data_IF_946926515954
#
_entry.id   IF_946926515954
#
_cell.length_a   1.000
_cell.length_b   1.000
_cell.length_c   1.000
_cell.angle_alpha   90.00
_cell.angle_beta   90.00
_cell.angle_gamma   90.00
#
_symmetry.space_group_name_H-M   'P 1'
#
loop_
_entity.id
_entity.type
_entity.pdbx_description
1 polymer ?
#
# COMPACT_ATOMS: atom_id res chain seq x y z
N UNK A 1 3.09 -5.48 5.29
CA UNK A 1 4.12 -5.80 4.90
C UNK A 1 4.24 -7.42 4.25
N UNK A 2 5.49 -7.98 3.94
CA UNK A 2 6.01 -9.13 3.05
C UNK A 2 6.25 -9.91 4.14
N UNK A 3 5.62 -11.40 4.16
CA UNK A 3 6.29 -12.48 5.05
C UNK A 3 8.15 -12.89 4.95
N UNK A 4 8.35 -12.61 3.31
CA UNK A 4 9.66 -12.96 3.60
C UNK A 4 10.06 -11.57 2.31
N UNK A 5 11.77 -11.14 2.22
CA UNK A 5 12.16 -10.11 1.51
C UNK A 5 11.80 -10.32 -0.36
N UNK A 6 11.47 -9.01 -0.80
CA UNK A 6 11.04 -8.76 -2.18
C UNK A 6 13.11 -9.83 -2.81
N UNK A 7 12.90 -10.75 -3.95
CA UNK A 7 14.06 -11.02 -4.38
C UNK A 7 14.30 -10.19 -6.04
N UNK A 8 13.18 -9.26 -6.38
CA UNK A 8 13.43 -8.26 -7.14
C UNK A 8 12.27 -6.81 -6.48
N UNK A 9 12.83 -5.77 -7.20
CA UNK A 9 11.76 -4.56 -7.21
C UNK A 9 10.12 -5.16 -7.45
N UNK A 10 9.20 -5.07 -6.47
CA UNK A 10 7.74 -5.59 -6.42
C UNK A 10 7.21 -3.55 -6.30
N UNK A 11 5.75 -3.93 -7.05
CA UNK A 11 5.24 -3.15 -7.32
C UNK A 11 3.82 -3.45 -6.09
N UNK A 12 2.70 -2.38 -6.02
CA UNK A 12 1.43 -2.77 -5.10
C UNK A 12 0.41 -1.51 -5.70
N UNK A 13 -0.05 -1.64 -6.16
CA UNK A 13 -1.41 -0.95 -6.70
C UNK A 13 -2.27 -0.81 -5.47
N UNK A 14 -2.97 0.23 -5.41
CA UNK A 14 -3.79 0.72 -4.21
C UNK A 14 -4.59 0.83 -4.90
N UNK A 15 -6.26 0.96 -4.66
CA UNK A 15 -7.48 1.10 -5.21
C UNK A 15 -8.03 2.55 -4.84
N UNK A 16 -7.04 3.54 -4.60
CA UNK A 16 -7.06 5.33 -4.75
C UNK A 16 -5.87 5.42 -6.03
N UNK A 17 -5.34 4.34 -6.61
CA UNK A 17 -4.34 4.83 -7.55
C UNK A 17 -2.61 4.83 -7.43
N UNK A 18 -2.68 4.98 -5.80
CA UNK A 18 -1.26 5.02 -5.18
C UNK A 18 -0.77 3.66 -5.59
N UNK A 19 0.56 3.63 -5.48
CA UNK A 19 1.87 2.67 -5.90
C UNK A 19 2.84 2.56 -5.07
N UNK A 20 2.73 1.36 -4.55
CA UNK A 20 3.66 1.18 -3.40
C UNK A 20 5.25 0.62 -3.76
N UNK A 21 6.28 1.01 -4.06
CA UNK A 21 7.47 -0.14 -4.27
C UNK A 21 7.85 -0.76 -3.37
N UNK A 22 8.23 -1.73 -3.10
CA UNK A 22 9.32 -2.49 -2.10
C UNK A 22 10.66 -3.03 -3.06
N UNK A 23 11.81 -2.28 -2.39
CA UNK A 23 12.91 -2.51 -2.67
C UNK A 23 13.31 -4.05 -3.05
N UNK A 24 13.75 -4.99 -3.61
CA UNK A 24 14.47 -5.83 -3.85
C UNK A 24 15.68 -5.82 -1.99
N UNK A 25 15.41 -6.93 -1.35
CA UNK A 25 16.19 -7.18 0.12
C UNK A 25 14.77 -6.70 0.99
N UNK A 26 14.07 -5.87 0.47
CA UNK A 26 13.18 -5.27 1.90
C UNK A 26 11.95 -6.06 1.86
N UNK A 27 11.20 -5.79 2.72
CA UNK A 27 9.88 -6.32 3.27
C UNK A 27 8.67 -5.52 3.26
N UNK A 28 8.80 -4.07 3.39
CA UNK A 28 7.82 -3.31 3.26
C UNK A 28 8.25 -2.21 2.50
N UNK A 29 7.44 -1.09 2.18
CA UNK A 29 7.64 -0.04 1.28
C UNK A 29 6.20 0.49 1.74
N UNK A 30 6.56 2.53 1.81
CA UNK A 30 5.27 3.32 1.95
C UNK A 30 4.54 3.91 0.87
N UNK A 31 3.82 4.54 0.83
CA UNK A 31 3.36 5.72 0.27
C UNK A 31 2.22 6.82 1.34
N UNK A 32 2.67 8.12 0.99
CA UNK A 32 2.33 9.24 1.69
C UNK A 32 0.74 9.52 0.67
N UNK A 33 -0.05 9.44 1.17
CA UNK A 33 -1.51 9.74 0.57
C UNK A 33 -2.11 11.38 1.38
N UNK A 34 -2.13 12.44 0.42
CA UNK A 34 -2.45 13.40 2.11
C UNK A 34 -3.85 13.57 1.73
N UNK A 35 -4.25 14.09 3.04
CA UNK A 35 -5.29 14.18 3.01
C UNK A 35 -5.52 15.84 3.07
N UNK A 36 -7.42 15.71 3.16
CA UNK A 36 -7.52 17.42 2.76
C UNK A 36 -7.11 17.86 4.47
N UNK A 37 -6.93 19.22 4.30
CA UNK A 37 -6.59 19.75 5.49
C UNK A 37 -7.95 19.83 6.75
N UNK A 38 -7.79 19.71 7.31
CA UNK A 38 -8.89 20.00 8.54
C UNK A 38 -9.22 21.17 8.46
N UNK A 39 -10.81 21.37 8.09
CA UNK A 39 -11.50 22.91 8.50
C UNK A 39 -12.48 22.90 9.63
N UNK A 40 -12.48 24.01 10.55
CA UNK A 40 -13.22 24.08 11.13
C UNK A 40 -14.42 23.25 11.67
N UNK A 41 -14.80 23.08 10.66
CA UNK A 41 -16.62 22.29 10.34
C UNK A 41 -16.19 20.82 10.02
N UNK A 42 -15.13 20.79 9.70
CA UNK A 42 -14.97 19.28 8.77
C UNK A 42 -13.77 18.66 9.60
N UNK A 43 -13.91 17.91 10.69
CA UNK A 43 -12.47 17.02 11.25
C UNK A 43 -13.13 15.74 10.53
N UNK A 44 -11.88 15.04 10.32
CA UNK A 44 -11.82 13.64 9.89
C UNK A 44 -11.67 13.07 8.49
N UNK A 45 -10.81 13.22 7.82
CA UNK A 45 -10.64 12.82 6.43
C UNK A 45 -10.34 11.31 6.47
N UNK A 46 -11.39 10.40 6.37
CA UNK A 46 -10.95 8.91 6.32
C UNK A 46 -10.70 8.52 5.31
N UNK A 47 -9.35 8.06 5.14
CA UNK A 47 -8.77 7.32 3.82
C UNK A 47 -8.86 5.88 4.12
N UNK A 48 -9.60 5.36 3.02
CA UNK A 48 -9.58 3.58 2.98
C UNK A 48 -9.14 3.58 1.94
N UNK A 49 -8.30 2.03 2.05
CA UNK A 49 -7.69 1.82 0.90
C UNK A 49 -7.18 0.10 0.69
N UNK A 50 -7.14 -0.56 -0.62
CA UNK A 50 -7.02 -1.75 -0.92
C UNK A 50 -6.02 -1.88 -1.51
N UNK A 51 -5.12 -3.13 -1.51
CA UNK A 51 -4.54 -3.39 -2.75
C UNK A 51 -5.50 -4.45 -4.22
N UNK A 52 -5.10 -3.93 -5.16
CA UNK A 52 -5.71 -4.08 -6.51
C UNK A 52 -4.52 -5.05 -7.63
N UNK A 53 -3.42 -4.89 -7.33
CA UNK A 53 -2.51 -5.15 -7.77
C UNK A 53 -1.28 -5.65 -7.01
N UNK A 54 -0.45 -6.94 -7.88
CA UNK A 54 0.70 -6.83 -7.19
C UNK A 54 1.86 -7.23 -8.56
N UNK A 55 2.78 -6.46 -8.60
CA UNK A 55 3.67 -6.88 -9.81
C UNK A 55 5.38 -7.07 -9.16
N UNK A 56 6.09 -7.73 -9.73
CA UNK A 56 7.66 -8.80 -9.71
C UNK A 56 8.12 -9.21 -7.97
N UNK A 57 8.34 -8.89 -7.42
CA UNK A 57 9.10 -9.70 -6.24
C UNK A 57 9.51 -10.88 -6.04
N UNK A 58 9.48 -11.65 -7.25
CA UNK A 58 10.53 -13.41 -7.52
C UNK A 58 10.08 -14.02 -6.76
N UNK A 59 8.54 -14.14 -6.01
CA UNK A 59 8.17 -15.05 -5.58
C UNK A 59 7.11 -16.35 -6.21
N UNK A 60 7.09 -17.86 -5.81
CA UNK A 60 6.57 -18.53 -6.25
C UNK A 60 4.99 -18.58 -5.78
N UNK A 61 5.01 -18.31 -4.73
CA UNK A 61 3.62 -18.11 -4.60
C UNK A 61 3.62 -16.54 -3.49
N UNK A 62 2.55 -15.55 -3.82
CA UNK A 62 2.41 -14.28 -3.31
C UNK A 62 0.74 -14.19 -3.50
N UNK A 63 0.28 -14.21 -1.95
CA UNK A 63 -1.15 -13.53 -2.11
C UNK A 63 -1.46 -13.01 -1.17
N UNK A 64 -2.19 -11.88 -1.85
CA UNK A 64 -1.86 -10.25 -0.83
C UNK A 64 -3.27 -10.42 -0.22
N UNK A 65 -3.46 -9.61 0.51
CA UNK A 65 -4.44 -9.53 1.86
C UNK A 65 -5.38 -8.12 0.96
N UNK A 66 -6.19 -8.16 0.90
CA UNK A 66 -7.04 -7.27 -0.23
C UNK A 66 -8.09 -6.60 1.00
N UNK A 67 -8.08 -6.86 2.33
CA UNK A 67 -8.71 -6.32 3.26
C UNK A 67 -8.68 -4.87 3.51
N UNK A 68 -9.28 -3.46 3.08
CA UNK A 68 -9.43 -2.60 3.27
C UNK A 68 -8.08 -2.15 4.62
N UNK A 69 -7.47 -1.45 4.22
CA UNK A 69 -6.45 -0.38 5.55
C UNK A 69 -7.70 1.14 5.55
N UNK A 70 -7.50 1.41 6.44
CA UNK A 70 -8.70 2.53 6.87
C UNK A 70 -7.59 3.03 8.20
N UNK A 71 -7.56 4.63 7.89
CA UNK A 71 -7.11 5.75 8.72
C UNK A 71 -7.93 6.58 9.02
N UNK A 72 -7.84 7.27 10.06
CA UNK A 72 -8.55 8.56 10.26
C UNK A 72 -7.93 9.49 10.78
#
# INVERSE_FOLDING_TARGET
TLTNPAGTPMTVTLSNGSVITIEAGQTSGSVNVPTAANDVYVNGSTVSTTITGTTGGNFENLVPNTTPAVTT
#
